data_IF_704458821593
#
_entry.id   IF_704458821593
#
_cell.length_a   1.000
_cell.length_b   1.000
_cell.length_c   1.000
_cell.angle_alpha   90.00
_cell.angle_beta   90.00
_cell.angle_gamma   90.00
#
_symmetry.space_group_name_H-M   'P 1'
#
loop_
_entity.id
_entity.type
_entity.pdbx_description
1 polymer ?
#
# COMPACT_ATOMS: atom_id res chain seq x y z
N UNK A 1 7.21 -10.41 6.37
CA UNK A 1 6.97 -9.04 5.55
C UNK A 1 5.85 -9.56 5.09
N UNK A 2 6.16 -10.30 4.20
CA UNK A 2 5.14 -11.15 3.75
C UNK A 2 3.76 -11.57 4.65
N UNK A 3 2.54 -11.82 4.02
CA UNK A 3 1.28 -11.98 5.29
C UNK A 3 1.09 -10.97 6.35
N UNK A 4 2.02 -10.19 6.21
CA UNK A 4 2.11 -9.24 7.87
C UNK A 4 0.81 -8.31 7.31
N UNK A 5 -0.16 -7.69 7.84
CA UNK A 5 -0.59 -6.64 7.85
C UNK A 5 -0.46 -5.31 8.59
N UNK A 6 0.01 -4.26 7.58
CA UNK A 6 0.33 -2.56 8.02
C UNK A 6 -0.42 -2.01 7.77
N UNK A 7 -0.87 -0.69 9.24
CA UNK A 7 -1.19 0.62 9.08
C UNK A 7 -0.46 0.86 7.83
N UNK A 8 -1.02 2.03 6.84
CA UNK A 8 -0.73 2.17 5.29
C UNK A 8 -1.23 3.67 5.61
N UNK A 9 -0.14 5.02 5.56
CA UNK A 9 -0.98 6.01 4.99
C UNK A 9 -1.08 6.22 3.46
N UNK A 10 -1.91 6.55 2.85
CA UNK A 10 -2.20 6.95 1.43
C UNK A 10 -1.78 7.80 0.88
N UNK A 11 -0.76 8.19 0.00
CA UNK A 11 -0.14 8.87 0.05
C UNK A 11 -0.67 9.06 -1.67
N UNK A 12 -1.52 8.26 -2.35
CA UNK A 12 -1.67 8.47 -4.25
C UNK A 12 -1.87 7.59 -4.77
N UNK A 13 -1.75 7.87 -5.86
CA UNK A 13 -1.83 6.77 -7.37
C UNK A 13 -0.26 6.81 -7.68
N UNK A 14 0.36 5.46 -8.15
CA UNK A 14 1.22 5.56 -8.73
C UNK A 14 1.62 6.41 -10.18
N UNK A 15 2.83 6.98 -10.00
CA UNK A 15 3.47 7.81 -10.89
C UNK A 15 2.81 7.21 -12.38
N UNK A 16 3.32 5.48 -12.97
CA UNK A 16 3.06 4.93 -13.89
C UNK A 16 1.91 4.42 -13.92
N UNK A 17 0.98 4.07 -13.38
CA UNK A 17 -0.78 3.22 -13.15
C UNK A 17 -1.39 4.07 -12.31
N UNK A 18 -2.51 4.57 -12.68
CA UNK A 18 -3.54 5.35 -11.91
C UNK A 18 -4.56 4.15 -10.94
N UNK A 19 -4.37 2.85 -11.54
CA UNK A 19 -4.63 1.92 -10.71
C UNK A 19 -4.24 1.09 -9.77
N UNK A 20 -3.18 1.67 -9.34
CA UNK A 20 -2.21 1.53 -8.15
C UNK A 20 -2.06 2.45 -7.53
N UNK A 21 -2.33 2.27 -6.08
CA UNK A 21 -1.82 3.42 -5.48
C UNK A 21 -0.67 2.92 -4.21
N UNK A 22 -0.27 4.11 -3.85
CA UNK A 22 0.89 3.96 -2.96
C UNK A 22 0.74 4.74 -1.62
N UNK A 23 1.99 4.22 -0.43
CA UNK A 23 1.91 4.54 0.23
C UNK A 23 3.01 4.29 1.44
N UNK A 24 3.07 4.57 2.71
CA UNK A 24 4.13 4.19 3.85
C UNK A 24 3.47 3.60 5.07
N UNK A 25 4.19 2.37 5.40
CA UNK A 25 3.53 1.85 6.58
C UNK A 25 4.22 3.03 7.70
N UNK A 26 3.66 2.21 9.27
CA UNK A 26 4.52 2.64 10.24
C UNK A 26 5.79 2.95 10.41
N UNK A 27 6.26 1.96 9.78
CA UNK A 27 8.17 1.99 9.69
C UNK A 27 8.86 2.69 8.31
N UNK A 28 8.03 3.21 7.92
CA UNK A 28 8.50 4.53 6.75
C UNK A 28 9.03 3.40 5.35
N UNK A 29 8.72 2.06 5.32
CA UNK A 29 8.41 1.30 4.43
C UNK A 29 7.83 1.41 3.21
N UNK A 30 7.57 1.82 2.03
CA UNK A 30 6.81 2.17 1.00
C UNK A 30 6.14 0.92 0.40
N UNK A 31 4.95 0.54 0.02
CA UNK A 31 4.35 0.22 -0.15
C UNK A 31 2.92 0.29 -1.53
N UNK A 32 3.15 -0.73 -2.33
CA UNK A 32 1.99 -0.47 -3.36
C UNK A 32 0.76 -1.92 -3.36
N UNK A 33 -0.08 -1.12 -3.51
CA UNK A 33 -1.47 -2.01 -3.98
C UNK A 33 -2.70 -2.04 -4.88
N UNK A 34 -3.32 -2.49 -5.49
CA UNK A 34 -4.64 -1.94 -6.56
C UNK A 34 -5.08 -1.22 -5.97
N UNK A 35 -5.98 0.01 -6.43
CA UNK A 35 -7.03 0.64 -6.32
C UNK A 35 -8.38 0.26 -6.49
N UNK A 36 -9.03 -0.28 -5.62
CA UNK A 36 -10.34 -0.85 -5.72
C UNK A 36 -11.40 0.66 -5.40
N UNK A 37 -10.88 1.61 -5.76
CA UNK A 37 -11.57 2.69 -5.12
C UNK A 37 -12.83 3.18 -4.11
N UNK A 38 -11.73 2.46 -2.58
CA UNK A 38 -12.03 2.49 -1.39
C UNK A 38 -11.44 3.48 -0.48
N UNK A 39 -10.55 4.04 -1.12
CA UNK A 39 -9.42 4.98 -0.14
C UNK A 39 -9.37 6.54 -0.65
N UNK A 40 -8.86 7.11 0.12
CA UNK A 40 -8.82 8.78 -0.17
C UNK A 40 -7.17 8.18 0.05
N UNK A 41 -6.98 9.79 -0.19
CA UNK A 41 -5.26 10.12 -0.07
C UNK A 41 -5.75 10.82 1.37
N UNK A 42 -4.75 10.16 2.36
CA UNK A 42 -4.16 10.70 3.58
C UNK A 42 -5.37 9.52 4.36
N UNK A 43 -5.88 8.53 4.15
CA UNK A 43 -6.59 7.75 4.93
C UNK A 43 -5.31 6.97 5.17
N UNK A 44 -5.42 6.08 6.52
CA UNK A 44 -4.40 5.16 6.98
C UNK A 44 -5.46 3.84 6.97
N UNK A 45 -5.26 2.70 6.21
CA UNK A 45 -5.75 1.67 5.45
C UNK A 45 -4.78 0.10 5.78
N UNK A 46 -5.51 -0.87 6.19
CA UNK A 46 -4.92 -2.04 6.86
C UNK A 46 -4.73 -2.32 5.37
N UNK A 47 -3.17 -2.80 4.98
CA UNK A 47 -2.73 -3.62 3.67
C UNK A 47 -1.78 -4.59 4.41
N UNK A 48 -2.22 -5.71 3.53
CA UNK A 48 -1.10 -7.36 4.19
C UNK A 48 -0.15 -7.09 2.86
N UNK A 49 1.00 -7.61 3.08
CA UNK A 49 2.13 -7.51 1.59
C UNK A 49 2.24 -9.44 1.72
N UNK A 50 1.91 -9.21 0.12
CA UNK A 50 2.15 -10.44 -0.77
C UNK A 50 3.30 -10.64 -0.73
N UNK A 51 4.18 -9.55 -0.84
CA UNK A 51 5.92 -9.86 -1.69
C UNK A 51 6.65 -8.56 -1.35
N UNK A 52 7.49 -8.78 -0.56
CA UNK A 52 8.77 -7.95 -0.37
C UNK A 52 9.96 -8.23 -1.04
N UNK A 53 10.22 -6.63 -2.17
CA UNK A 53 11.53 -6.56 -2.78
C UNK A 53 12.54 -5.52 -2.54
N UNK A 54 13.64 -4.99 -2.56
CA UNK A 54 14.67 -4.38 -1.68
C UNK A 54 14.49 -3.11 -1.41
N UNK A 55 13.07 -2.41 -2.09
CA UNK A 55 12.72 -1.07 -1.55
C UNK A 55 11.34 -0.82 -1.69
N UNK A 56 10.43 -1.71 -2.31
CA UNK A 56 8.98 -1.79 -1.94
C UNK A 56 8.51 -3.18 -1.77
N UNK A 57 7.06 -3.12 -1.14
CA UNK A 57 6.48 -4.19 -0.89
C UNK A 57 5.35 -4.05 -1.72
N UNK A 58 4.73 -4.94 -1.90
CA UNK A 58 3.26 -5.57 -2.56
C UNK A 58 2.28 -6.17 -1.87
N UNK A 59 1.16 -5.59 -2.03
CA UNK A 59 0.20 -5.85 -1.05
C UNK A 59 -1.31 -5.66 -1.72
N UNK A 60 -2.62 -6.05 -1.01
CA UNK A 60 -3.66 -5.49 -0.75
C UNK A 60 -4.18 -4.89 0.00
N UNK A 61 -5.04 -4.69 -0.13
CA UNK A 61 -6.36 -3.98 1.21
C UNK A 61 -7.13 -5.08 1.63
N UNK A 62 -6.92 -5.61 2.79
CA UNK A 62 -7.91 -6.07 3.87
C UNK A 62 -9.18 -5.45 4.34
N UNK A 63 -10.04 -5.67 3.58
CA UNK A 63 -11.44 -5.61 4.29
C UNK A 63 -11.62 -6.78 5.35
#
# INVERSE_FOLDING_TARGET
MEDHVYDVIVEGPTKNDANHWFGRTTGNKMIIWENDGSVAIGDTVPVQVDKGQTWVLKGHLVH
#
